data_IF_895661052536
#
_entry.id   IF_895661052536
#
_cell.length_a   1.000
_cell.length_b   1.000
_cell.length_c   1.000
_cell.angle_alpha   90.00
_cell.angle_beta   90.00
_cell.angle_gamma   90.00
#
_symmetry.space_group_name_H-M   'P 1'
#
loop_
_entity.id
_entity.type
_entity.pdbx_description
1 polymer ?
#
# COMPACT_ATOMS: atom_id res chain seq x y z
N UNK A 1 37.01 32.82 31.07
CA UNK A 1 36.03 32.39 32.29
C UNK A 1 34.48 32.39 31.60
N UNK A 2 33.84 31.03 31.08
CA UNK A 2 32.88 31.54 30.58
C UNK A 2 31.36 31.53 30.98
N UNK A 3 30.07 32.83 31.62
CA UNK A 3 29.26 32.93 32.03
C UNK A 3 28.71 31.38 32.39
N UNK A 4 28.02 30.51 32.83
CA UNK A 4 26.92 29.84 32.93
C UNK A 4 25.61 30.34 32.18
N UNK A 5 26.10 29.73 30.43
CA UNK A 5 24.55 30.54 29.43
C UNK A 5 23.30 28.96 30.17
N UNK A 6 23.11 28.38 31.25
CA UNK A 6 22.13 27.55 31.59
C UNK A 6 20.96 28.11 32.02
N UNK A 7 21.02 29.66 32.79
CA UNK A 7 20.15 30.48 33.43
C UNK A 7 18.77 31.01 32.18
N UNK A 8 20.20 31.74 31.05
CA UNK A 8 19.20 31.93 29.88
C UNK A 8 18.27 30.81 29.06
N UNK A 9 18.92 29.69 29.09
CA UNK A 9 18.13 28.16 28.06
C UNK A 9 16.95 28.15 29.27
N UNK A 10 17.12 27.77 30.31
CA UNK A 10 15.78 28.14 31.52
C UNK A 10 14.89 29.03 31.11
N UNK A 11 15.43 30.07 31.12
CA UNK A 11 14.39 31.41 30.90
C UNK A 11 13.84 30.81 29.72
N UNK A 12 14.46 30.66 28.85
CA UNK A 12 14.13 30.53 27.03
C UNK A 12 12.43 29.57 27.11
N UNK A 13 12.98 28.23 27.82
CA UNK A 13 12.64 26.97 28.13
C UNK A 13 11.03 27.68 28.54
N UNK A 14 11.19 27.53 30.02
CA UNK A 14 10.20 29.03 30.47
C UNK A 14 9.14 29.70 30.31
N UNK A 15 9.79 30.54 29.69
CA UNK A 15 8.97 31.97 28.75
C UNK A 15 8.24 30.72 27.66
N UNK A 16 8.64 30.21 26.69
CA UNK A 16 8.08 29.18 25.56
C UNK A 16 7.16 28.13 26.24
N UNK A 17 7.07 27.77 27.29
CA UNK A 17 6.47 26.84 27.59
C UNK A 17 4.99 27.71 28.10
N UNK A 18 5.23 28.72 28.73
CA UNK A 18 3.74 29.59 29.41
C UNK A 18 3.57 30.32 27.69
N UNK A 19 4.41 30.91 27.12
CA UNK A 19 3.88 31.68 25.76
C UNK A 19 4.59 31.25 24.58
N UNK A 20 4.08 30.14 23.96
CA UNK A 20 4.98 29.26 22.94
C UNK A 20 4.72 30.30 21.43
N UNK A 21 3.60 31.52 21.36
CA UNK A 21 3.33 32.41 20.11
C UNK A 21 4.45 33.00 20.07
N UNK A 22 5.64 33.65 21.18
CA UNK A 22 6.32 34.35 21.25
C UNK A 22 7.67 34.18 20.15
N UNK A 23 7.64 32.64 19.99
CA UNK A 23 8.92 32.45 19.00
C UNK A 23 8.24 32.04 17.47
N UNK A 24 7.31 32.38 17.40
CA UNK A 24 6.65 31.91 15.96
C UNK A 24 5.92 33.87 15.58
N UNK A 25 5.71 34.28 15.81
CA UNK A 25 5.59 36.03 15.80
C UNK A 25 6.37 36.50 14.74
N UNK A 26 7.67 36.04 14.28
CA UNK A 26 8.58 36.29 13.38
C UNK A 26 9.22 35.53 13.02
N UNK A 27 9.32 34.91 12.76
CA UNK A 27 9.77 33.43 12.41
C UNK A 27 10.83 33.47 10.99
N UNK A 28 10.44 34.68 9.54
CA UNK A 28 11.33 34.77 8.66
C UNK A 28 12.21 36.11 9.21
N UNK A 29 12.34 36.70 9.96
CA UNK A 29 13.63 37.09 10.85
C UNK A 29 14.32 36.20 11.35
N UNK A 30 14.33 34.94 12.37
CA UNK A 30 14.76 33.89 12.56
C UNK A 30 15.47 32.90 11.07
N UNK A 31 14.72 32.75 10.15
CA UNK A 31 15.41 32.08 9.03
C UNK A 31 16.25 33.14 8.57
N UNK A 32 16.09 34.24 8.32
CA UNK A 32 16.93 35.00 7.74
C UNK A 32 18.71 34.94 8.30
N UNK A 33 18.03 35.10 10.13
CA UNK A 33 19.72 34.96 10.56
C UNK A 33 20.39 33.39 10.35
N UNK A 34 19.27 32.56 10.36
CA UNK A 34 20.18 31.67 9.93
C UNK A 34 21.15 30.91 8.39
N UNK A 35 20.28 31.74 7.47
CA UNK A 35 21.07 31.70 6.45
C UNK A 35 22.18 33.21 6.65
N UNK A 36 22.30 34.09 7.24
CA UNK A 36 23.47 34.93 7.52
C UNK A 36 24.55 33.89 8.48
N UNK A 37 24.05 32.79 8.87
CA UNK A 37 25.18 32.39 10.10
C UNK A 37 25.48 31.19 9.79
N UNK A 38 25.39 30.34 8.13
CA UNK A 38 25.18 29.03 8.12
C UNK A 38 26.74 28.45 8.32
N UNK A 39 27.53 29.37 8.43
CA UNK A 39 28.91 29.33 8.56
C UNK A 39 29.25 29.11 9.53
N UNK A 40 28.18 29.28 10.91
CA UNK A 40 28.56 29.02 12.29
C UNK A 40 27.48 27.84 12.57
N UNK A 41 27.58 26.54 12.40
CA UNK A 41 26.65 25.48 12.82
C UNK A 41 25.68 25.69 14.24
N UNK A 42 26.89 25.68 14.81
CA UNK A 42 26.79 25.85 16.65
C UNK A 42 25.53 27.40 16.87
N UNK A 43 25.58 28.59 16.28
CA UNK A 43 25.37 29.67 16.77
C UNK A 43 23.36 29.22 15.84
N UNK A 44 23.47 28.32 14.71
CA UNK A 44 22.39 27.80 13.93
C UNK A 44 21.66 27.00 14.68
N UNK A 45 22.20 25.73 15.11
CA UNK A 45 21.53 25.46 16.76
C UNK A 45 20.90 25.47 17.51
N UNK A 46 21.60 26.57 17.87
CA UNK A 46 21.18 27.50 19.28
C UNK A 46 19.57 27.97 18.45
N UNK A 47 20.00 28.87 17.77
CA UNK A 47 18.61 29.20 17.63
C UNK A 47 17.71 28.39 16.99
N UNK A 48 17.80 27.35 16.28
CA UNK A 48 16.86 25.97 15.73
C UNK A 48 16.26 25.42 17.49
N UNK A 49 17.49 25.46 18.63
CA UNK A 49 16.91 24.81 19.88
C UNK A 49 15.73 26.05 20.57
N UNK A 50 16.07 26.77 20.47
CA UNK A 50 15.08 28.37 21.13
C UNK A 50 14.37 28.05 20.58
N UNK A 51 14.37 27.97 19.42
CA UNK A 51 12.72 28.09 18.81
C UNK A 51 12.00 27.45 18.59
N UNK A 52 12.24 25.82 18.98
CA UNK A 52 12.04 24.45 19.12
C UNK A 52 11.36 24.28 19.96
N UNK A 53 11.50 25.39 21.27
CA UNK A 53 10.94 24.99 22.66
C UNK A 53 9.40 25.56 22.64
N UNK A 54 8.95 25.89 21.61
CA UNK A 54 7.36 26.49 21.23
C UNK A 54 6.29 25.46 21.13
N UNK A 55 7.58 24.36 20.62
CA UNK A 55 6.73 23.19 20.39
C UNK A 55 6.24 21.82 21.54
N UNK A 56 7.12 22.28 22.95
CA UNK A 56 6.96 21.83 23.97
C UNK A 56 5.21 21.25 24.50
N UNK A 57 4.67 22.64 24.52
CA UNK A 57 3.76 22.67 25.21
C UNK A 57 2.11 22.65 23.96
N UNK A 58 2.74 23.20 22.56
CA UNK A 58 2.03 23.32 21.48
C UNK A 58 2.20 23.17 20.29
N UNK A 59 1.80 21.76 19.81
CA UNK A 59 1.39 21.14 18.24
C UNK A 59 1.42 22.32 17.39
N UNK A 60 0.56 23.30 17.42
CA UNK A 60 0.56 24.17 16.26
C UNK A 60 1.88 25.08 16.30
N UNK A 61 2.16 25.68 17.30
CA UNK A 61 3.30 26.67 17.55
C UNK A 61 4.44 25.62 16.72
N UNK A 62 5.14 24.49 17.49
CA UNK A 62 5.64 23.57 17.19
C UNK A 62 6.22 23.31 15.40
N UNK A 63 4.42 23.24 15.26
CA UNK A 63 4.47 23.01 13.31
C UNK A 63 4.59 23.83 12.99
N UNK A 64 4.31 25.34 13.19
CA UNK A 64 4.74 26.86 12.50
C UNK A 64 6.17 26.59 12.72
N UNK A 65 7.13 26.60 13.76
CA UNK A 65 8.49 26.19 13.86
C UNK A 65 9.10 25.71 12.60
N UNK A 66 8.37 24.27 12.71
CA UNK A 66 9.07 23.10 12.21
C UNK A 66 8.78 23.59 10.63
N UNK A 67 7.95 23.92 10.14
CA UNK A 67 7.53 24.95 8.52
C UNK A 67 8.41 25.56 8.12
N UNK A 68 8.10 26.35 8.86
CA UNK A 68 8.71 27.98 8.62
C UNK A 68 10.52 27.92 8.53
N UNK A 69 10.62 26.99 9.42
CA UNK A 69 12.10 27.35 9.87
C UNK A 69 13.26 26.25 9.72
N UNK A 70 12.50 24.76 10.00
CA UNK A 70 13.56 23.57 9.86
C UNK A 70 13.35 22.79 8.60
N UNK A 71 12.16 23.09 7.95
CA UNK A 71 12.00 22.44 6.67
C UNK A 71 12.95 23.10 5.71
N UNK A 72 12.99 24.54 5.30
CA UNK A 72 13.96 24.97 4.79
C UNK A 72 15.27 25.02 4.44
N UNK A 73 15.78 24.31 5.95
CA UNK A 73 17.04 23.91 6.24
C UNK A 73 17.69 22.67 6.21
N UNK A 74 16.45 21.72 6.00
CA UNK A 74 16.50 20.21 6.08
C UNK A 74 18.01 19.94 4.86
N UNK A 75 18.04 21.26 3.78
CA UNK A 75 19.23 20.71 2.78
C UNK A 75 20.66 20.80 3.14
N UNK A 76 20.76 21.67 4.87
CA UNK A 76 21.76 21.93 5.20
C UNK A 76 22.28 21.03 6.31
N UNK A 77 23.69 20.20 5.92
CA UNK A 77 24.22 19.00 6.49
C UNK A 77 24.45 18.93 7.55
N UNK A 78 24.90 19.82 8.42
CA UNK A 78 25.13 20.56 9.73
C UNK A 78 23.71 20.84 10.35
N UNK A 79 22.45 20.90 10.02
CA UNK A 79 21.56 21.09 10.55
C UNK A 79 20.00 20.21 10.60
N UNK A 80 20.80 19.57 9.44
CA UNK A 80 18.92 18.82 9.11
C UNK A 80 19.05 17.47 10.35
N UNK A 81 20.07 16.99 10.95
CA UNK A 81 19.91 16.35 11.91
C UNK A 81 19.05 16.60 13.17
N UNK A 82 19.11 17.82 13.71
CA UNK A 82 18.24 18.53 14.47
C UNK A 82 16.96 18.78 13.85
N UNK A 83 16.98 19.17 12.53
CA UNK A 83 15.33 19.07 12.06
C UNK A 83 14.67 18.40 12.25
N UNK A 84 15.19 17.13 11.91
CA UNK A 84 14.48 15.65 11.57
C UNK A 84 14.19 15.30 13.04
N UNK A 85 15.20 15.73 14.21
CA UNK A 85 14.83 14.81 15.48
C UNK A 85 13.99 15.47 16.29
N UNK A 86 13.72 16.81 16.07
CA UNK A 86 13.15 17.72 16.45
C UNK A 86 11.61 17.35 15.75
N UNK A 87 11.22 17.08 15.03
CA UNK A 87 10.04 16.51 14.07
C UNK A 87 9.37 15.19 15.12
N UNK A 88 10.33 14.40 15.13
CA UNK A 88 10.16 13.34 15.57
C UNK A 88 9.52 13.25 17.32
N UNK A 89 10.82 14.10 17.90
CA UNK A 89 10.82 14.75 19.62
C UNK A 89 8.89 15.17 19.50
N UNK A 90 8.45 16.25 18.08
CA UNK A 90 7.48 16.85 18.63
C UNK A 90 5.83 16.24 18.09
N UNK A 91 6.00 15.14 17.05
CA UNK A 91 5.09 14.01 17.02
C UNK A 91 5.28 13.23 18.39
N UNK A 92 6.36 13.12 18.75
CA UNK A 92 6.08 12.19 19.98
C UNK A 92 5.43 12.76 21.17
N UNK A 93 5.72 14.02 21.77
CA UNK A 93 4.84 14.62 22.72
C UNK A 93 3.82 14.66 22.49
N UNK A 94 3.18 14.97 21.21
CA UNK A 94 2.02 15.47 20.90
C UNK A 94 1.52 13.99 19.50
N UNK A 95 0.82 13.07 20.65
CA UNK A 95 0.13 11.88 19.95
C UNK A 95 -1.21 12.18 19.08
N UNK A 96 -1.96 12.99 19.81
CA UNK A 96 -2.70 13.50 19.31
C UNK A 96 -2.89 14.97 18.10
N UNK A 97 -3.25 14.65 16.96
CA UNK A 97 -2.57 15.38 15.76
C UNK A 97 -3.25 16.31 15.20
N UNK A 98 -4.96 16.46 16.25
CA UNK A 98 -6.17 17.41 15.52
C UNK A 98 -5.44 18.76 15.38
N UNK A 99 -5.02 18.75 16.43
CA UNK A 99 -4.50 20.27 16.49
C UNK A 99 -3.49 21.20 15.42
N UNK A 100 -2.80 20.33 15.08
CA UNK A 100 -2.20 20.74 13.46
C UNK A 100 -2.47 20.31 12.55
N UNK A 101 -4.09 20.33 12.29
CA UNK A 101 -5.03 19.56 11.06
C UNK A 101 -4.92 20.95 10.39
N UNK A 102 -4.87 21.25 9.45
CA UNK A 102 -4.89 22.23 8.25
C UNK A 102 -3.29 23.36 7.96
N UNK A 103 -2.40 22.67 9.00
CA UNK A 103 -1.08 23.22 8.84
C UNK A 103 -0.64 23.25 7.90
N UNK A 104 -0.06 22.03 7.47
CA UNK A 104 0.39 21.31 6.58
C UNK A 104 -0.35 21.29 5.35
N UNK A 105 0.01 22.61 4.54
CA UNK A 105 -1.01 22.58 2.97
C UNK A 105 0.20 21.94 2.06
N UNK A 106 -0.72 21.66 0.49
CA UNK A 106 -0.12 21.30 -0.28
C UNK A 106 1.42 21.82 -0.51
N UNK A 107 1.80 23.47 -0.85
CA UNK A 107 2.66 23.68 -1.16
C UNK A 107 4.05 23.26 0.22
N UNK A 108 3.93 22.91 1.36
CA UNK A 108 4.51 22.57 2.34
C UNK A 108 5.19 20.97 2.50
N UNK A 109 3.88 20.56 1.86
CA UNK A 109 3.38 18.55 1.85
C UNK A 109 4.74 18.40 1.03
N UNK A 110 4.36 18.80 -0.56
CA UNK A 110 5.51 18.52 -1.94
C UNK A 110 6.76 17.98 -1.52
N UNK A 111 7.19 19.26 -0.61
CA UNK A 111 8.46 19.48 -0.94
C UNK A 111 9.10 18.49 0.68
N UNK A 112 8.29 18.09 1.56
CA UNK A 112 8.59 17.16 2.63
C UNK A 112 8.40 15.95 1.99
N UNK A 113 7.58 14.88 1.06
CA UNK A 113 7.36 14.04 -0.21
C UNK A 113 8.45 13.93 -0.76
N UNK A 114 8.99 14.91 -1.43
CA UNK A 114 10.20 15.09 -2.09
C UNK A 114 11.82 14.25 -1.51
N UNK A 115 11.62 15.15 -0.13
CA UNK A 115 12.79 14.83 0.82
C UNK A 115 12.69 13.29 1.23
N UNK A 116 11.63 12.96 1.36
CA UNK A 116 11.39 11.70 1.84
C UNK A 116 11.69 10.62 1.14
N UNK A 117 11.30 10.47 -0.60
CA UNK A 117 11.04 9.34 -0.93
C UNK A 117 12.43 9.73 -2.59
N UNK A 118 12.80 11.11 -2.82
CA UNK A 118 13.38 11.25 -3.87
C UNK A 118 14.81 10.80 -3.51
N UNK A 119 15.56 9.87 -4.24
CA UNK A 119 16.89 9.55 -4.15
C UNK A 119 18.18 11.26 -4.30
N UNK A 120 19.23 10.77 -3.95
CA UNK A 120 19.92 12.22 -4.09
C UNK A 120 19.68 13.25 -4.01
N UNK A 121 19.23 13.35 -3.13
CA UNK A 121 18.57 15.27 -2.63
C UNK A 121 19.54 15.21 -1.16
N UNK A 122 19.76 16.58 -0.56
CA UNK A 122 20.33 17.19 0.14
C UNK A 122 20.67 16.55 1.58
N UNK A 123 19.83 15.36 1.85
CA UNK A 123 19.82 14.57 2.93
C UNK A 123 20.09 13.79 3.02
N UNK A 124 21.06 13.25 3.89
CA UNK A 124 21.64 11.85 4.21
C UNK A 124 20.63 10.62 4.33
N UNK A 125 21.20 9.79 3.33
CA UNK A 125 20.40 8.37 3.84
C UNK A 125 19.60 7.81 4.85
N UNK A 126 20.60 7.76 6.16
CA UNK A 126 19.72 7.88 7.26
C UNK A 126 18.43 8.90 8.06
N UNK A 127 18.97 9.93 7.58
CA UNK A 127 18.00 11.05 8.19
C UNK A 127 16.84 10.72 7.00
N UNK A 128 17.08 10.87 5.64
CA UNK A 128 16.00 10.44 5.00
C UNK A 128 15.18 8.84 5.47
N UNK A 129 15.62 8.20 5.89
CA UNK A 129 14.52 7.19 6.30
C UNK A 129 14.15 7.55 7.76
N UNK A 130 14.73 8.20 8.58
CA UNK A 130 14.03 8.86 9.86
C UNK A 130 12.65 9.72 9.12
N UNK A 131 12.91 10.10 8.12
CA UNK A 131 12.10 11.04 7.76
C UNK A 131 10.77 10.32 7.39
N UNK A 132 10.70 9.18 6.56
CA UNK A 132 10.26 8.45 5.76
C UNK A 132 9.35 7.78 7.11
N UNK A 133 9.96 7.47 8.03
CA UNK A 133 9.09 6.82 8.94
C UNK A 133 8.18 7.79 9.79
N UNK A 134 8.54 9.05 9.72
CA UNK A 134 7.63 10.15 10.35
C UNK A 134 6.50 10.53 9.21
N UNK A 135 6.46 10.21 7.94
CA UNK A 135 5.66 10.55 6.91
C UNK A 135 4.47 10.06 7.07
N UNK A 136 3.93 9.16 7.17
CA UNK A 136 2.47 9.10 7.78
C UNK A 136 2.05 9.80 8.29
N UNK A 137 2.46 10.28 9.61
CA UNK A 137 1.93 10.95 10.94
C UNK A 137 2.06 12.43 10.29
N UNK A 138 2.89 13.08 9.17
CA UNK A 138 2.88 14.39 7.86
C UNK A 138 1.99 14.13 7.22
N UNK A 139 1.48 13.23 6.66
CA UNK A 139 0.30 12.94 5.64
C UNK A 139 -0.94 12.79 6.36
N UNK A 140 -1.17 12.22 7.19
CA UNK A 140 -2.32 12.87 8.65
C UNK A 140 -2.63 14.34 8.56
N UNK A 141 -1.59 14.89 9.16
CA UNK A 141 -1.58 16.30 9.58
C UNK A 141 -1.81 17.26 7.98
N UNK A 142 -1.49 16.50 7.05
CA UNK A 142 -1.68 17.00 5.69
C UNK A 142 -3.40 16.84 5.07
N UNK A 143 -3.57 15.59 5.14
CA UNK A 143 -4.72 15.70 4.96
C UNK A 143 -6.33 16.37 6.03
N UNK A 144 -6.03 16.13 6.80
CA UNK A 144 -6.74 16.97 8.18
C UNK A 144 -7.51 16.61 8.42
N UNK A 145 -8.72 17.08 9.33
CA UNK A 145 -9.55 16.33 9.85
C UNK A 145 -11.08 16.11 8.49
N UNK A 146 -10.84 16.87 7.24
CA UNK A 146 -11.82 16.26 6.20
C UNK A 146 -11.26 16.27 4.90
N UNK A 147 -10.82 14.98 4.86
CA UNK A 147 -9.62 14.50 3.13
C UNK A 147 -10.62 14.46 2.39
N UNK A 148 -12.21 14.08 2.74
CA UNK A 148 -13.31 13.90 1.60
C UNK A 148 -13.29 14.98 0.93
N UNK A 149 -12.87 16.50 1.39
CA UNK A 149 -13.36 17.48 0.82
C UNK A 149 -12.46 18.60 0.04
N UNK A 150 -10.90 17.98 0.97
CA UNK A 150 -10.25 18.22 -0.04
C UNK A 150 -8.83 17.44 -0.31
N UNK A 151 -8.91 16.52 -0.27
CA UNK A 151 -8.34 15.95 -1.48
C UNK A 151 -7.88 16.22 -2.89
N UNK A 152 -8.66 16.50 -3.58
CA UNK A 152 -9.00 16.78 -5.07
C UNK A 152 -7.78 17.96 -5.24
N UNK A 153 -7.37 18.97 -4.08
CA UNK A 153 -6.37 19.74 -4.19
C UNK A 153 -4.91 19.14 -3.87
N UNK A 154 -4.32 18.18 -3.24
CA UNK A 154 -3.69 17.35 -3.54
C UNK A 154 -3.48 16.76 -4.78
N UNK A 155 -4.57 16.08 -5.38
CA UNK A 155 -4.33 15.34 -6.46
C UNK A 155 -3.61 15.84 -7.82
N UNK A 156 -3.33 17.14 -8.30
CA UNK A 156 -2.92 17.57 -9.09
C UNK A 156 -1.30 16.94 -9.41
N UNK A 157 -1.04 17.57 -7.86
CA UNK A 157 0.81 17.51 -7.56
C UNK A 157 1.06 16.17 -7.26
N UNK A 158 0.08 15.40 -6.88
CA UNK A 158 0.75 13.98 -6.93
C UNK A 158 0.62 13.43 -8.37
N UNK A 159 -0.02 13.80 -9.85
CA UNK A 159 -0.01 13.55 -10.60
C UNK A 159 0.89 13.58 -11.24
N UNK A 160 1.31 14.88 -11.46
CA UNK A 160 2.33 16.19 -11.69
C UNK A 160 3.73 14.90 -11.61
N UNK A 161 4.11 14.35 -10.63
CA UNK A 161 4.76 13.61 -9.80
C UNK A 161 4.87 12.23 -10.11
N UNK A 162 4.26 12.03 -10.56
CA UNK A 162 3.62 10.34 -10.91
C UNK A 162 4.67 9.71 -12.39
N UNK A 163 5.98 10.34 -12.28
CA UNK A 163 6.66 10.09 -14.16
C UNK A 163 7.12 8.63 -14.01
N UNK A 164 7.19 8.02 -15.18
CA UNK A 164 7.90 6.58 -15.61
C UNK A 164 9.13 6.36 -14.51
N UNK A 165 9.59 7.53 -14.71
CA UNK A 165 11.47 7.59 -14.16
C UNK A 165 11.20 7.62 -12.70
N UNK A 166 10.02 7.84 -12.03
CA UNK A 166 10.35 7.41 -10.42
C UNK A 166 11.08 6.42 -9.73
N UNK A 167 11.93 6.83 -8.73
CA UNK A 167 12.37 5.55 -7.68
C UNK A 167 10.95 4.74 -7.45
N UNK A 168 11.32 3.61 -6.84
CA UNK A 168 9.98 2.17 -7.01
C UNK A 168 9.11 2.74 -5.53
N UNK A 169 9.81 3.14 -4.76
CA UNK A 169 9.41 3.46 -3.14
C UNK A 169 8.32 4.77 -3.24
N UNK A 170 8.87 6.20 -4.18
CA UNK A 170 8.28 6.88 -4.09
C UNK A 170 6.69 6.53 -5.39
N UNK A 171 7.16 6.09 -6.49
CA UNK A 171 5.91 5.57 -7.20
C UNK A 171 4.52 4.97 -6.30
N UNK A 172 5.23 4.18 -5.81
CA UNK A 172 4.51 3.59 -4.54
C UNK A 172 3.82 4.27 -3.92
N UNK A 173 4.12 5.32 -2.91
CA UNK A 173 3.81 6.68 -2.55
C UNK A 173 2.46 6.82 -3.18
N UNK A 174 3.21 7.83 -4.09
CA UNK A 174 2.57 8.59 -5.06
C UNK A 174 0.91 7.76 -5.49
N UNK A 175 1.09 7.05 -6.22
CA UNK A 175 -0.14 5.71 -7.02
C UNK A 175 -0.98 5.44 -5.48
N UNK A 176 -0.47 5.29 -4.75
CA UNK A 176 -1.24 4.95 -3.51
C UNK A 176 -2.11 6.03 -2.98
N UNK A 177 -1.50 7.45 -2.74
CA UNK A 177 -1.88 8.61 -2.55
C UNK A 177 -3.07 9.09 -3.33
N UNK A 178 -2.58 8.72 -4.99
CA UNK A 178 -3.76 9.27 -5.30
C UNK A 178 -4.70 8.26 -5.74
N UNK A 179 -4.71 6.61 -5.78
CA UNK A 179 -6.42 5.92 -4.93
C UNK A 179 -6.76 6.25 -4.01
N UNK A 180 -6.16 6.96 -3.24
CA UNK A 180 -6.61 7.56 -1.41
C UNK A 180 -7.35 8.64 -2.10
N UNK A 181 -6.96 9.56 -2.86
CA UNK A 181 -7.85 10.98 -2.96
C UNK A 181 -9.31 10.40 -3.96
N UNK A 182 -9.20 9.40 -4.88
CA UNK A 182 -10.33 9.06 -5.41
C UNK A 182 -11.13 8.09 -5.25
N UNK A 183 -10.82 7.72 -3.40
CA UNK A 183 -11.63 6.93 -2.69
C UNK A 183 -12.22 7.90 -1.85
N UNK A 184 -11.73 8.56 -1.30
CA UNK A 184 -12.10 9.62 -0.12
C UNK A 184 -12.78 10.87 -0.38
N UNK A 185 -12.17 11.15 -1.71
CA UNK A 185 -12.92 12.85 -2.49
C UNK A 185 -13.23 12.46 -3.70
N UNK A 186 -14.67 12.54 -4.32
CA UNK A 186 -15.09 12.39 -5.13
C UNK A 186 -14.53 13.60 -6.32
N UNK A 187 -14.63 14.50 -5.90
CA UNK A 187 -14.32 15.76 -6.76
C UNK A 187 -12.55 15.35 -7.23
N UNK A 188 -12.10 14.78 -6.81
CA UNK A 188 -10.44 13.85 -7.22
C UNK A 188 -10.72 13.78 -8.70
N UNK A 189 -12.09 13.04 -8.95
CA UNK A 189 -12.20 12.47 -10.58
C UNK A 189 -12.46 13.15 -11.43
N UNK A 190 -13.40 14.44 -11.02
CA UNK A 190 -13.64 15.76 -11.53
C UNK A 190 -12.03 16.31 -11.83
N UNK A 191 -10.81 16.84 -11.05
CA UNK A 191 -9.68 17.05 -11.50
C UNK A 191 -8.76 16.28 -12.33
N UNK A 192 -8.88 14.72 -12.10
CA UNK A 192 -8.57 13.61 -13.22
C UNK A 192 -9.02 14.25 -14.71
N UNK A 193 -10.15 14.34 -14.67
CA UNK A 193 -10.33 14.20 -16.14
C UNK A 193 -9.73 15.68 -16.58
N UNK A 194 -9.92 16.79 -15.78
CA UNK A 194 -9.56 17.97 -16.63
C UNK A 194 -8.23 17.95 -17.05
N UNK A 195 -7.13 17.21 -16.04
CA UNK A 195 -5.63 16.94 -16.35
C UNK A 195 -5.39 16.05 -17.11
N UNK A 196 -6.33 15.27 -17.72
CA UNK A 196 -5.74 13.76 -18.00
C UNK A 196 -4.88 13.82 -19.71
N UNK A 197 -5.31 15.17 -20.48
CA UNK A 197 -4.77 15.00 -21.54
C UNK A 197 -3.27 15.94 -21.66
N UNK A 198 -3.09 16.54 -20.60
CA UNK A 198 -1.74 16.82 -20.20
C UNK A 198 -0.48 15.55 -19.33
N UNK A 199 -1.42 14.99 -18.23
CA UNK A 199 -0.66 13.88 -18.17
C UNK A 199 -0.92 12.41 -18.74
N UNK A 200 -0.69 11.93 -19.90
CA UNK A 200 -1.26 10.90 -20.22
C UNK A 200 -0.31 9.70 -19.50
N UNK A 201 0.84 9.70 -19.68
CA UNK A 201 2.16 9.47 -19.17
C UNK A 201 1.43 8.94 -17.64
N UNK A 202 1.33 9.62 -17.14
CA UNK A 202 1.35 9.25 -15.48
C UNK A 202 -0.20 8.80 -15.22
N UNK A 203 -1.22 9.90 -16.13
CA UNK A 203 -2.50 8.63 -15.73
C UNK A 203 -2.76 6.80 -16.47
N UNK A 204 -1.80 6.48 -17.42
CA UNK A 204 -1.55 5.27 -17.42
C UNK A 204 -0.59 4.49 -16.72
N UNK A 205 0.08 4.97 -15.70
CA UNK A 205 0.70 4.64 -14.03
C UNK A 205 -0.14 4.46 -13.50
N UNK A 206 -1.50 5.15 -13.24
CA UNK A 206 -2.95 5.28 -12.09
C UNK A 206 -3.78 4.21 -12.68
N UNK A 207 -4.19 4.43 -14.06
CA UNK A 207 -5.18 2.99 -14.33
C UNK A 207 -4.27 1.81 -14.15
N UNK A 208 -3.22 1.47 -14.61
CA UNK A 208 -2.38 0.27 -14.14
C UNK A 208 -3.02 -0.29 -12.61
N UNK A 209 -2.18 0.43 -11.64
CA UNK A 209 -2.34 0.33 -10.69
C UNK A 209 -3.89 0.25 -10.26
N UNK A 210 -4.66 1.31 -10.22
CA UNK A 210 -6.40 0.50 -10.27
C UNK A 210 -6.61 -0.08 -10.70
N UNK A 211 -5.90 -1.24 -12.11
CA UNK A 211 -6.43 -2.56 -12.53
C UNK A 211 -5.78 -3.83 -11.43
N UNK A 212 -4.79 -3.09 -11.23
CA UNK A 212 -4.02 -4.03 -10.33
C UNK A 212 -4.81 -4.16 -8.95
N UNK A 213 -5.46 -3.32 -8.32
CA UNK A 213 -5.80 -3.32 -6.86
C UNK A 213 -7.52 -3.38 -7.20
N UNK A 214 -8.29 -3.54 -8.06
CA UNK A 214 -9.66 -3.21 -8.71
C UNK A 214 -10.58 -4.64 -7.53
N UNK A 215 -10.20 -5.20 -7.05
CA UNK A 215 -10.64 -6.31 -6.56
C UNK A 215 -10.79 -5.59 -4.27
N UNK A 216 -9.86 -4.65 -4.34
CA UNK A 216 -9.97 -4.40 -3.20
C UNK A 216 -10.98 -2.92 -3.61
N UNK A 217 -11.06 -2.56 -4.36
CA UNK A 217 -11.85 -0.95 -4.68
C UNK A 217 -13.39 -0.85 -4.15
N UNK A 218 -13.79 0.20 -3.35
CA UNK A 218 -15.44 0.07 -3.26
C UNK A 218 -16.15 -0.18 -4.90
N UNK A 219 -17.57 -0.37 -4.22
CA UNK A 219 -18.84 -0.19 -5.14
C UNK A 219 -18.68 1.13 -5.60
N UNK A 220 -18.51 2.22 -4.91
CA UNK A 220 -18.95 3.15 -5.28
C UNK A 220 -17.46 4.27 -6.51
N UNK A 221 -16.47 3.66 -5.84
CA UNK A 221 -15.13 4.27 -6.51
C UNK A 221 -15.24 3.69 -8.01
N UNK A 222 -15.37 2.06 -8.07
CA UNK A 222 -15.77 1.51 -8.88
C UNK A 222 -16.81 2.49 -10.15
N UNK A 223 -18.07 2.51 -9.71
CA UNK A 223 -18.95 3.71 -10.61
C UNK A 223 -18.42 4.78 -10.72
N UNK A 224 -17.69 5.57 -10.12
CA UNK A 224 -17.06 7.00 -10.61
C UNK A 224 -16.19 6.95 -11.50
N UNK A 225 -15.05 5.03 -11.28
CA UNK A 225 -14.08 5.20 -11.68
C UNK A 225 -14.26 4.48 -12.95
N UNK A 226 -15.73 3.74 -13.27
CA UNK A 226 -16.40 3.39 -15.11
C UNK A 226 -16.73 4.61 -15.78
N UNK A 227 -17.60 5.80 -14.69
CA UNK A 227 -17.32 7.11 -15.82
C UNK A 227 -16.32 7.92 -16.08
N UNK A 228 -15.75 7.85 -15.60
CA UNK A 228 -13.97 8.23 -15.71
C UNK A 228 -13.76 7.81 -17.03
N UNK A 229 -13.20 6.11 -17.26
CA UNK A 229 -13.18 5.33 -18.16
C UNK A 229 -13.75 5.41 -19.38
N UNK A 230 -14.85 5.64 -19.51
CA UNK A 230 -15.79 5.92 -20.54
C UNK A 230 -15.37 7.18 -21.13
N UNK A 231 -15.38 8.40 -20.27
CA UNK A 231 -14.79 9.68 -20.60
C UNK A 231 -13.28 9.79 -20.86
N UNK A 232 -12.64 9.12 -20.86
CA UNK A 232 -11.26 8.61 -21.34
C UNK A 232 -10.97 8.16 -22.49
N UNK A 233 -11.63 6.83 -22.77
CA UNK A 233 -11.68 6.28 -24.15
C UNK A 233 -12.10 6.90 -24.75
N UNK A 234 -13.55 8.02 -25.19
CA UNK A 234 -14.13 8.41 -25.73
C UNK A 234 -12.74 9.78 -26.17
N UNK A 235 -11.81 10.34 -25.23
CA UNK A 235 -10.79 11.29 -25.57
C UNK A 235 -9.78 10.61 -26.25
N UNK A 236 -9.29 9.19 -25.64
CA UNK A 236 -7.95 8.59 -26.40
C UNK A 236 -8.68 8.24 -28.08
N UNK A 237 -9.73 7.93 -28.67
CA UNK A 237 -10.13 7.71 -29.29
C UNK A 237 -9.86 9.15 -30.56
N UNK A 238 -10.55 10.23 -30.10
CA UNK A 238 -9.93 11.48 -30.39
C UNK A 238 -8.99 11.62 -30.47
N UNK A 239 -7.81 11.31 -29.48
CA UNK A 239 -6.77 11.65 -29.47
C UNK A 239 -5.52 10.84 -30.20
N UNK A 240 -6.09 9.41 -30.43
CA UNK A 240 -5.24 8.77 -31.71
C UNK A 240 -5.52 8.85 -33.30
N UNK A 241 -6.50 10.10 -33.27
CA UNK A 241 -7.15 10.69 -34.75
C UNK A 241 -6.46 11.58 -35.08
N UNK A 242 -5.85 12.44 -34.24
CA UNK A 242 -5.46 13.73 -34.31
C UNK A 242 -3.81 13.42 -34.78
N UNK A 243 -3.14 12.50 -35.19
CA UNK A 243 -2.06 12.25 -35.80
C UNK A 243 -0.88 11.60 -34.62
N UNK A 244 0.29 11.67 -34.78
CA UNK A 244 1.64 11.01 -34.09
C UNK A 244 1.90 11.30 -32.75
N UNK A 245 1.52 13.01 -32.43
CA UNK A 245 1.81 12.94 -31.38
C UNK A 245 1.05 12.32 -29.44
N UNK A 246 2.25 11.26 -29.20
CA UNK A 246 1.66 11.17 -27.87
C UNK A 246 1.04 9.83 -28.02
N UNK A 247 1.42 9.02 -29.83
CA UNK A 247 0.45 7.60 -29.47
C UNK A 247 0.77 6.46 -28.78
N UNK A 248 2.01 6.75 -28.69
CA UNK A 248 2.47 5.37 -27.33
C UNK A 248 1.78 5.36 -25.44
N UNK A 249 1.47 6.95 -25.34
CA UNK A 249 1.17 7.05 -23.88
C UNK A 249 -0.53 6.84 -24.08
N UNK A 250 -1.24 7.44 -25.47
CA UNK A 250 -2.53 7.03 -25.65
C UNK A 250 -3.00 5.31 -25.96
N UNK A 251 -1.87 4.95 -26.27
CA UNK A 251 -2.25 3.29 -26.31
C UNK A 251 -1.98 2.59 -24.96
N UNK A 252 -0.79 3.23 -24.51
CA UNK A 252 -1.05 2.63 -22.85
C UNK A 252 -2.25 3.05 -22.37
N UNK A 253 -2.65 4.09 -22.51
CA UNK A 253 -3.72 4.28 -22.10
C UNK A 253 -5.20 3.74 -22.46
N UNK A 254 -5.46 3.58 -23.13
CA UNK A 254 -6.52 3.06 -24.09
C UNK A 254 -6.50 1.44 -23.65
N UNK A 255 -5.83 0.80 -23.77
CA UNK A 255 -4.75 -0.06 -23.71
C UNK A 255 -5.34 -0.64 -21.84
N UNK A 256 -5.73 -0.01 -20.96
CA UNK A 256 -6.08 -0.05 -19.55
C UNK A 256 -7.42 0.37 -19.20
N UNK A 257 -7.96 1.37 -20.12
CA UNK A 257 -8.99 1.87 -19.93
C UNK A 257 -10.07 0.22 -20.79
N UNK A 258 -9.57 0.01 -21.92
CA UNK A 258 -10.05 -1.20 -22.48
C UNK A 258 -10.37 -2.38 -21.30
N UNK A 259 -9.26 -2.80 -20.77
CA UNK A 259 -9.03 -3.60 -19.63
C UNK A 259 -9.91 -3.24 -18.23
N UNK A 260 -9.88 -2.20 -17.85
CA UNK A 260 -10.69 -1.85 -16.87
C UNK A 260 -12.54 -1.77 -17.13
N UNK A 261 -12.81 -1.75 -18.37
CA UNK A 261 -14.28 -1.89 -18.31
C UNK A 261 -14.25 -3.56 -18.45
N UNK A 262 -13.41 -4.07 -19.00
CA UNK A 262 -13.58 -5.40 -19.53
C UNK A 262 -13.90 -6.21 -17.60
N UNK A 263 -12.99 -5.67 -16.79
CA UNK A 263 -12.94 -5.99 -15.23
C UNK A 263 -14.85 -5.77 -15.28
N UNK A 264 -15.10 -4.66 -15.03
CA UNK A 264 -16.34 -3.95 -14.95
C UNK A 264 -17.51 -4.88 -15.29
N UNK A 265 -17.23 -5.53 -16.36
CA UNK A 265 -18.36 -6.35 -16.64
C UNK A 265 -18.15 -7.53 -16.32
N UNK A 266 -16.83 -8.07 -16.14
CA UNK A 266 -16.92 -9.39 -15.38
C UNK A 266 -17.26 -10.11 -14.38
N UNK A 267 -18.15 -9.06 -13.62
CA UNK A 267 -19.29 -9.76 -12.42
C UNK A 267 -20.27 -10.45 -13.55
N UNK A 268 -20.41 -11.34 -14.41
CA UNK A 268 -20.85 -11.71 -14.91
C UNK A 268 -22.85 -12.30 -14.13
N UNK A 269 -23.53 -12.09 -14.47
CA UNK A 269 -24.35 -12.87 -13.79
C UNK A 269 -24.16 -14.47 -13.41
N UNK A 270 -24.62 -15.01 -11.96
CA UNK A 270 -24.25 -15.85 -11.38
C UNK A 270 -24.86 -17.59 -12.25
N UNK A 271 -24.41 -17.48 -13.61
CA UNK A 271 -24.65 -18.55 -13.91
C UNK A 271 -24.40 -20.01 -13.66
N UNK A 272 -23.82 -19.89 -13.04
CA UNK A 272 -23.24 -21.15 -12.23
C UNK A 272 -24.03 -21.71 -10.81
N UNK A 273 -24.50 -20.79 -10.49
CA UNK A 273 -25.38 -20.37 -9.01
C UNK A 273 -26.62 -20.60 -10.01
N UNK A 274 -27.42 -20.03 -10.83
CA UNK A 274 -28.51 -20.50 -11.17
C UNK A 274 -28.73 -21.85 -11.33
N UNK A 275 -27.56 -22.15 -12.55
CA UNK A 275 -27.90 -23.42 -12.83
C UNK A 275 -27.63 -25.04 -11.68
N UNK A 276 -26.91 -24.50 -10.66
CA UNK A 276 -26.82 -25.32 -9.51
C UNK A 276 -28.44 -25.08 -8.81
N UNK A 277 -28.95 -23.94 -8.49
CA UNK A 277 -30.04 -23.94 -7.98
C UNK A 277 -31.31 -24.92 -8.83
N UNK A 278 -31.19 -24.83 -10.24
CA UNK A 278 -32.42 -25.23 -11.27
C UNK A 278 -31.39 -26.82 -11.03
N UNK A 279 -30.82 -27.37 -11.10
CA UNK A 279 -30.58 -28.69 -11.01
C UNK A 279 -31.02 -29.30 -9.00
N UNK A 280 -30.83 -28.33 -7.96
CA UNK A 280 -31.25 -28.78 -7.20
C UNK A 280 -32.62 -28.85 -6.97
N UNK A 281 -33.51 -27.93 -8.15
CA UNK A 281 -35.15 -28.06 -7.82
C UNK A 281 -35.33 -29.29 -8.85
N UNK A 282 -34.67 -29.55 -9.79
CA UNK A 282 -34.87 -30.79 -10.66
C UNK A 282 -34.82 -31.64 -10.33
N UNK A 283 -33.58 -32.09 -9.71
CA UNK A 283 -33.25 -33.08 -8.24
C UNK A 283 -34.06 -33.75 -7.27
N UNK A 284 -34.79 -32.59 -7.23
CA UNK A 284 -35.80 -32.69 -6.03
C UNK A 284 -37.13 -32.77 -6.46
N UNK A 285 -37.60 -32.50 -7.22
CA UNK A 285 -38.70 -32.76 -8.30
C UNK A 285 -38.78 -34.12 -8.72
N UNK A 286 -37.48 -34.64 -9.22
CA UNK A 286 -37.81 -36.04 -9.27
C UNK A 286 -37.80 -36.76 -8.31
N UNK A 287 -37.08 -36.55 -7.25
CA UNK A 287 -37.03 -37.58 -5.91
C UNK A 287 -38.10 -37.24 -5.24
N UNK A 288 -39.26 -36.29 -5.92
CA UNK A 288 -40.88 -35.66 -5.22
C UNK A 288 -41.47 -37.06 -5.64
N UNK A 289 -41.18 -36.81 -7.13
CA UNK A 289 -42.40 -37.26 -8.23
C UNK A 289 -42.02 -39.12 -8.35
N UNK A 290 -41.06 -39.41 -8.04
CA UNK A 290 -40.57 -41.05 -7.60
C UNK A 290 -40.97 -41.59 -6.34
N UNK A 291 -41.08 -40.62 -5.07
CA UNK A 291 -41.73 -41.22 -3.70
C UNK A 291 -42.88 -40.92 -3.93
N UNK A 292 -43.73 -40.12 -4.87
CA UNK A 292 -45.14 -39.98 -4.90
C UNK A 292 -45.90 -41.12 -5.55
N UNK A 293 -45.25 -41.65 -6.72
CA UNK A 293 -45.46 -42.65 -7.27
C UNK A 293 -44.96 -44.12 -7.30
N UNK A 294 -44.07 -44.27 -6.26
CA UNK A 294 -43.54 -45.28 -5.58
C UNK A 294 -42.63 -46.44 -6.50
N UNK A 295 -42.39 -45.71 -7.71
CA UNK A 295 -41.22 -46.15 -8.67
C UNK A 295 -40.93 -45.42 -10.00
N UNK A 296 -39.50 -45.40 -10.42
CA UNK A 296 -39.01 -44.89 -11.28
C UNK A 296 -40.07 -44.79 -12.00
N UNK A 297 -40.50 -45.96 -13.08
CA UNK A 297 -41.11 -46.76 -14.35
C UNK A 297 -42.42 -46.00 -13.99
N UNK A 298 -43.16 -45.95 -12.66
CA UNK A 298 -44.60 -45.34 -12.39
C UNK A 298 -44.55 -43.71 -13.12
N UNK A 299 -43.53 -43.00 -12.57
CA UNK A 299 -43.56 -41.93 -12.09
C UNK A 299 -43.42 -40.90 -13.84
N UNK A 300 -44.24 -39.73 -13.77
CA UNK A 300 -44.14 -38.92 -14.89
C UNK A 300 -43.22 -37.92 -15.25
N UNK A 301 -42.12 -37.83 -14.87
CA UNK A 301 -40.86 -38.19 -15.12
C UNK A 301 -39.99 -38.62 -16.16
N UNK A 302 -40.44 -40.13 -16.00
CA UNK A 302 -39.86 -41.47 -16.84
C UNK A 302 -40.68 -41.26 -17.75
N UNK A 303 -42.30 -41.79 -17.94
CA UNK A 303 -42.64 -41.01 -18.69
C UNK A 303 -42.27 -39.63 -19.94
N UNK A 304 -41.96 -39.06 -18.97
CA UNK A 304 -41.81 -37.60 -20.43
C UNK A 304 -40.15 -37.44 -20.95
N UNK A 305 -39.43 -38.51 -20.31
CA UNK A 305 -37.90 -38.52 -20.69
C UNK A 305 -37.80 -39.78 -21.46
N UNK A 306 -38.83 -40.44 -21.59
CA UNK A 306 -39.25 -42.50 -22.39
C UNK A 306 -40.04 -41.58 -23.90
N UNK A 307 -41.01 -40.45 -23.53
CA UNK A 307 -41.37 -39.70 -24.88
C UNK A 307 -40.57 -38.66 -25.40
N UNK A 308 -39.58 -38.39 -24.82
CA UNK A 308 -38.50 -37.00 -25.44
C UNK A 308 -37.36 -37.98 -26.36
N UNK A 309 -37.21 -39.18 -25.93
CA UNK A 309 -35.93 -39.96 -26.27
C UNK A 309 -34.76 -40.03 -26.08
N UNK A 310 -34.70 -39.67 -24.64
CA UNK A 310 -33.37 -39.07 -24.20
C UNK A 310 -33.24 -40.38 -23.61
N UNK A 311 -33.76 -41.18 -23.21
CA UNK A 311 -33.34 -42.64 -22.10
C UNK A 311 -32.34 -43.69 -22.96
N UNK A 312 -32.52 -44.15 -23.97
CA UNK A 312 -31.76 -44.38 -25.11
C UNK A 312 -30.27 -43.90 -25.45
N UNK A 313 -30.33 -42.21 -25.44
CA UNK A 313 -28.99 -41.81 -25.99
C UNK A 313 -28.54 -41.17 -24.44
N UNK A 314 -29.17 -41.57 -23.25
CA UNK A 314 -28.62 -41.22 -21.73
C UNK A 314 -27.78 -42.59 -21.84
N UNK A 315 -28.42 -43.98 -21.98
CA UNK A 315 -27.49 -44.96 -21.76
C UNK A 315 -26.41 -45.21 -22.71
N UNK A 316 -26.49 -44.99 -24.56
CA UNK A 316 -25.21 -44.78 -25.20
C UNK A 316 -24.06 -43.83 -24.52
N UNK A 317 -24.81 -42.81 -24.17
CA UNK A 317 -23.50 -41.55 -23.17
C UNK A 317 -23.31 -42.03 -21.97
N UNK A 318 -23.63 -42.90 -21.38
CA UNK A 318 -23.21 -43.59 -20.01
C UNK A 318 -22.89 -44.62 -20.58
N UNK A 319 -22.56 -45.58 -21.34
CA UNK A 319 -21.76 -46.42 -21.94
C UNK A 319 -20.60 -45.88 -22.58
N UNK A 320 -20.70 -44.71 -23.49
CA UNK A 320 -19.17 -44.34 -23.29
C UNK A 320 -18.45 -43.90 -22.57
N UNK A 321 -19.44 -42.84 -21.78
CA UNK A 321 -18.17 -42.37 -20.65
C UNK A 321 -17.45 -43.71 -19.41
N UNK A 322 -18.67 -45.03 -19.46
CA UNK A 322 -18.05 -46.02 -18.62
C UNK A 322 -16.98 -46.02 -18.89
N UNK A 323 -16.72 -46.58 -20.61
CA UNK A 323 -15.75 -47.28 -21.50
C UNK A 323 -14.04 -46.05 -21.37
N UNK A 324 -14.59 -45.41 -21.72
CA UNK A 324 -13.29 -44.01 -21.65
C UNK A 324 -12.70 -43.80 -19.68
N UNK A 325 -14.22 -43.86 -18.66
CA UNK A 325 -13.44 -43.60 -17.55
C UNK A 325 -12.60 -45.26 -17.05
N UNK A 326 -13.09 -46.11 -17.80
CA UNK A 326 -12.03 -47.68 -17.92
C UNK A 326 -11.22 -47.26 -18.61
N UNK A 327 -11.09 -47.24 -19.72
CA UNK A 327 -9.88 -46.79 -20.21
C UNK A 327 -8.83 -45.88 -19.65
N UNK A 328 -9.29 -45.27 -19.01
CA UNK A 328 -8.97 -43.91 -18.61
C UNK A 328 -8.10 -44.40 -17.22
N UNK A 329 -8.49 -45.36 -16.29
CA UNK A 329 -8.49 -45.95 -15.46
C UNK A 329 -7.06 -47.43 -15.40
N UNK A 330 -6.93 -48.06 -16.74
CA UNK A 330 -6.34 -48.72 -16.90
C UNK A 330 -4.79 -47.79 -17.34
N UNK A 331 -5.11 -47.10 -17.57
CA UNK A 331 -3.80 -46.03 -18.34
C UNK A 331 -3.16 -45.45 -17.17
N UNK A 332 -4.22 -44.82 -16.25
CA UNK A 332 -3.50 -44.58 -14.91
C UNK A 332 -2.87 -46.00 -14.41
N UNK A 333 -3.41 -46.58 -13.95
CA UNK A 333 -2.83 -48.14 -13.52
C UNK A 333 -1.74 -48.81 -13.93
N UNK A 334 -1.39 -48.02 -15.35
CA UNK A 334 -0.09 -48.69 -16.34
C UNK A 334 0.68 -47.93 -16.24
N UNK A 335 0.37 -45.89 -15.53
CA UNK A 335 1.38 -45.40 -16.16
C UNK A 335 1.78 -45.07 -14.68
N UNK A 336 1.05 -45.32 -13.74
CA UNK A 336 1.38 -44.94 -12.33
C UNK A 336 2.71 -46.07 -12.09
N UNK A 337 2.99 -46.85 -11.62
CA UNK A 337 4.15 -47.56 -11.44
C UNK A 337 5.32 -46.99 -12.20
N UNK A 338 5.43 -46.89 -13.53
CA UNK A 338 6.37 -46.31 -14.47
C UNK A 338 6.81 -44.90 -14.11
N UNK A 339 6.01 -44.11 -13.81
CA UNK A 339 5.89 -42.30 -13.46
C UNK A 339 6.56 -42.36 -11.95
N UNK A 340 6.21 -43.65 -11.52
CA UNK A 340 6.58 -43.76 -9.75
C UNK A 340 7.36 -44.04 -9.94
N UNK A 341 8.46 -44.74 -10.39
CA UNK A 341 9.47 -45.45 -10.19
C UNK A 341 10.67 -44.36 -10.70
N UNK A 342 10.42 -43.27 -11.25
CA UNK A 342 11.33 -43.15 -12.50
C UNK A 342 10.99 -41.73 -11.19
N UNK A 343 10.03 -40.68 -10.70
CA UNK A 343 9.82 -39.93 -9.71
C UNK A 343 10.96 -39.95 -8.21
N UNK A 344 10.52 -41.47 -7.86
CA UNK A 344 11.08 -42.12 -6.45
C UNK A 344 12.55 -41.96 -7.05
N UNK A 345 13.14 -42.07 -8.16
CA UNK A 345 14.66 -42.33 -8.62
C UNK A 345 15.33 -40.68 -8.57
N UNK A 346 14.24 -39.95 -8.92
CA UNK A 346 14.77 -38.40 -8.42
C UNK A 346 14.63 -37.65 -7.34
N UNK A 347 13.39 -37.79 -6.97
CA UNK A 347 13.38 -37.70 -5.26
C UNK A 347 14.24 -38.24 -3.82
N UNK A 348 14.40 -39.74 -4.58
CA UNK A 348 15.35 -40.30 -3.72
C UNK A 348 16.11 -39.37 -2.99
N UNK A 349 17.57 -39.13 -3.68
CA UNK A 349 18.40 -38.45 -3.73
C UNK A 349 18.66 -37.05 -2.97
N UNK A 350 17.47 -36.33 -3.52
CA UNK A 350 16.96 -34.82 -2.86
C UNK A 350 16.86 -35.09 -1.51
N UNK A 351 15.65 -35.97 -0.98
CA UNK A 351 15.50 -36.76 0.19
C UNK A 351 16.68 -37.13 1.92
N UNK A 352 17.51 -37.79 1.10
CA UNK A 352 18.85 -38.22 1.50
C UNK A 352 19.44 -37.37 1.61
N UNK A 353 19.86 -36.16 0.71
CA UNK A 353 20.42 -34.93 0.75
C UNK A 353 19.96 -33.73 1.95
N UNK A 354 18.50 -33.49 1.71
CA UNK A 354 17.89 -32.69 2.85
C UNK A 354 17.67 -33.38 3.86
N UNK A 355 17.58 -34.95 4.39
CA UNK A 355 18.01 -35.08 5.84
C UNK A 355 19.49 -34.96 6.66
N UNK A 356 20.52 -35.28 5.24
CA UNK A 356 21.66 -35.32 6.10
C UNK A 356 22.00 -33.81 6.30
N UNK A 357 21.94 -32.95 5.33
CA UNK A 357 21.44 -31.18 5.55
C UNK A 357 20.80 -30.44 6.87
N UNK A 358 19.65 -31.39 7.43
CA UNK A 358 18.89 -31.37 8.08
C UNK A 358 19.54 -31.38 9.61
N UNK A 359 19.98 -33.10 9.71
CA UNK A 359 20.88 -33.44 10.78
C UNK A 359 21.92 -32.36 11.52
N UNK A 360 22.61 -32.08 10.67
CA UNK A 360 24.03 -31.23 10.39
C UNK A 360 23.41 -29.90 11.11
N UNK A 361 22.71 -29.27 10.16
CA UNK A 361 22.10 -28.30 10.72
C UNK A 361 21.01 -28.60 12.42
N UNK A 362 20.45 -29.52 12.89
CA UNK A 362 20.00 -29.38 13.88
C UNK A 362 20.83 -29.98 15.27
N UNK A 363 22.18 -30.37 14.83
CA UNK A 363 23.26 -30.95 16.06
C UNK A 363 24.27 -29.42 15.90
N UNK A 364 24.49 -28.85 14.78
CA UNK A 364 25.12 -27.41 15.03
C UNK A 364 24.04 -26.16 15.71
N UNK A 365 22.60 -26.16 15.67
CA UNK A 365 21.35 -25.45 16.79
C UNK A 365 21.52 -26.14 17.95
N UNK A 366 21.74 -27.42 17.98
CA UNK A 366 22.01 -27.97 19.71
C UNK A 366 22.99 -27.41 20.30
N UNK A 367 24.36 -27.40 19.57
CA UNK A 367 25.00 -26.99 19.82
C UNK A 367 25.23 -25.43 20.49
N UNK A 368 24.94 -24.60 19.71
CA UNK A 368 24.69 -22.82 19.98
C UNK A 368 23.23 -23.26 21.42
N UNK A 369 22.61 -23.98 21.43
CA UNK A 369 21.70 -23.77 22.33
C UNK A 369 22.53 -24.20 23.77
N UNK A 370 22.85 -25.22 23.29
CA UNK A 370 23.69 -25.74 24.57
C UNK A 370 24.44 -24.78 24.97
N UNK A 371 25.37 -24.06 24.27
CA UNK A 371 26.26 -22.97 24.75
C UNK A 371 25.64 -21.90 25.35
N UNK A 372 24.61 -21.49 24.68
CA UNK A 372 23.97 -20.57 25.28
C UNK A 372 23.72 -20.67 26.71
N UNK A 373 22.86 -21.93 26.96
CA UNK A 373 22.09 -22.29 28.12
C UNK A 373 23.54 -22.78 29.10
N UNK A 374 24.78 -22.77 29.10
CA UNK A 374 26.06 -22.67 29.73
C UNK A 374 26.52 -21.26 30.24
N UNK A 375 26.15 -20.55 29.30
CA UNK A 375 26.69 -18.85 29.62
C UNK A 375 25.65 -18.53 30.01
N UNK A 376 24.27 -18.70 30.06
CA UNK A 376 23.46 -18.20 30.69
C UNK A 376 23.19 -18.77 32.41
N UNK A 377 23.35 -20.09 32.59
CA UNK A 377 23.54 -20.51 33.57
C UNK A 377 24.88 -20.00 34.55
N UNK A 378 26.20 -19.87 33.55
CA UNK A 378 26.94 -19.25 34.34
C UNK A 378 27.52 -17.99 34.92
N UNK A 379 25.91 -16.90 34.33
CA UNK A 379 25.63 -15.76 34.37
C UNK A 379 25.11 -14.92 35.09
N UNK A 380 23.88 -16.17 35.49
CA UNK A 380 22.90 -15.99 36.41
C UNK A 380 23.54 -15.56 38.09
N UNK A 381 24.37 -16.34 38.54
CA UNK A 381 24.97 -15.95 39.60
C UNK A 381 25.68 -14.36 39.92
N UNK A 382 26.55 -14.30 38.60
CA UNK A 382 26.94 -12.25 38.53
C UNK A 382 25.81 -11.61 38.23
N UNK A 383 25.09 -11.57 38.21
CA UNK A 383 23.48 -11.00 37.71
C UNK A 383 22.78 -11.29 39.20
N UNK A 384 22.95 -11.85 39.60
CA UNK A 384 21.86 -12.10 41.13
C UNK A 384 22.94 -11.50 42.29
N UNK A 385 23.64 -11.47 41.68
CA UNK A 385 24.73 -10.32 42.91
C UNK A 385 24.52 -9.20 42.52
N UNK A 386 24.95 -8.69 41.17
CA UNK A 386 24.53 -7.48 40.61
C UNK A 386 23.14 -6.84 40.85
N UNK A 387 22.10 -7.90 40.86
CA UNK A 387 20.79 -7.01 42.00
C UNK A 387 20.74 -6.91 43.19
N UNK A 388 21.70 -7.44 43.45
CA UNK A 388 21.66 -7.65 45.63
C UNK A 388 22.33 -6.48 45.81
N UNK A 389 23.63 -5.45 45.55
CA UNK A 389 24.34 -4.74 45.29
C UNK A 389 23.26 -3.06 45.26
#
# INVERSE_FOLDING_TARGET
PGESLHGYRICIQALLLDRPKIATTNLDKYLEVLRLQQNRPAKCLTVLWALGQAGTADLHEGLKVWLGVMLPVLGIKALSPYAVAYLDRLLMMHPNLTKGFGMICPKDFFPLLDFAFMPNNSLPPSLQEQLRQLYPRLKVLAFGAKPESALHTYFPSFLSRATPSCPPGMKRELLTSLSQCLSLDPLSFSVWRQLYTKHLSQSSLLLNHLLESWDGTSKKVRQSLQETVRSFKVTNEELAARGPGGTQDVAACDAACKELLRKMRGRGFPWPRLLLVLLVFATGFLLHDIRTHGSFQASFSARLLHSSGIVPASQQAWQRVSHCCLEGYRWLERSLPVYGSQAMSVVQPLLELLWAKGGEAAASTAQLCSSLLSWLHGSLPCVAEWVSA
#
